data_IF_023719724201
#
_entry.id   IF_023719724201
#
_cell.length_a   1.000
_cell.length_b   1.000
_cell.length_c   1.000
_cell.angle_alpha   90.00
_cell.angle_beta   90.00
_cell.angle_gamma   90.00
#
_symmetry.space_group_name_H-M   'P 1'
#
loop_
_entity.id
_entity.type
_entity.pdbx_description
1 polymer ?
#
# COMPACT_ATOMS: atom_id res chain seq x y z
N UNK A 1 35.03 5.93 8.22
CA UNK A 1 35.47 5.62 9.52
C UNK A 1 36.51 5.57 9.74
N UNK A 2 37.73 5.89 10.63
CA UNK A 2 38.93 5.67 11.03
C UNK A 2 38.44 5.20 12.25
N UNK A 3 38.62 4.12 13.00
CA UNK A 3 38.98 3.43 14.15
C UNK A 3 39.03 4.10 15.26
N UNK A 4 38.45 4.44 16.31
CA UNK A 4 38.24 4.95 17.09
C UNK A 4 39.71 4.38 18.59
N UNK A 5 40.10 3.68 18.57
CA UNK A 5 41.02 2.89 18.95
C UNK A 5 42.27 3.36 18.64
N UNK A 6 42.53 3.70 16.90
CA UNK A 6 44.01 4.18 16.21
C UNK A 6 44.18 5.48 16.62
N UNK A 7 43.27 6.36 17.11
CA UNK A 7 43.22 8.12 17.49
C UNK A 7 43.68 8.17 18.42
N UNK A 8 43.29 7.56 19.59
CA UNK A 8 43.74 7.94 20.92
C UNK A 8 44.95 8.19 20.91
N UNK A 9 46.02 7.38 20.27
CA UNK A 9 48.24 7.99 20.86
C UNK A 9 48.13 9.14 20.22
N UNK A 10 46.85 9.75 18.57
CA UNK A 10 47.47 10.59 17.87
C UNK A 10 46.21 11.62 18.27
N UNK A 11 45.47 11.84 19.18
CA UNK A 11 44.60 12.78 19.94
C UNK A 11 45.71 13.42 20.95
N UNK A 12 46.18 12.53 22.10
CA UNK A 12 46.74 12.34 23.08
C UNK A 12 48.09 13.55 22.50
N UNK A 13 48.79 12.96 21.30
CA UNK A 13 50.31 13.78 20.84
C UNK A 13 49.52 15.14 20.50
N UNK A 14 48.24 15.46 20.17
CA UNK A 14 47.75 16.69 19.57
C UNK A 14 47.35 17.26 20.39
N UNK A 15 46.50 16.70 21.50
CA UNK A 15 46.41 17.79 22.64
C UNK A 15 46.91 18.28 23.91
N UNK A 16 48.04 17.01 23.86
CA UNK A 16 49.04 17.18 25.08
C UNK A 16 50.38 17.03 24.66
N UNK A 17 50.69 17.79 24.16
CA UNK A 17 52.21 17.84 23.07
C UNK A 17 53.42 17.43 25.04
N UNK A 18 53.86 16.30 24.43
CA UNK A 18 54.77 15.65 26.01
C UNK A 18 55.62 16.94 26.35
N UNK A 19 55.74 16.66 27.39
CA UNK A 19 56.25 18.37 28.27
C UNK A 19 57.64 17.85 27.38
N UNK A 20 58.04 19.42 27.34
CA UNK A 20 59.27 19.64 26.71
C UNK A 20 60.68 19.03 27.17
N UNK A 21 61.20 18.09 26.35
CA UNK A 21 62.15 17.98 26.88
C UNK A 21 63.85 18.37 26.87
N UNK A 22 63.38 20.21 26.52
CA UNK A 22 64.84 20.96 26.21
C UNK A 22 64.34 22.01 27.75
N UNK A 23 63.77 21.41 29.14
CA UNK A 23 64.59 22.40 30.39
C UNK A 23 65.86 21.83 30.19
N UNK A 24 66.74 22.64 29.76
CA UNK A 24 68.24 22.52 30.14
C UNK A 24 68.24 22.27 31.65
N UNK A 25 69.53 21.35 32.21
CA UNK A 25 69.50 20.86 33.42
C UNK A 25 70.24 22.17 33.85
N UNK A 26 69.65 23.00 34.76
CA UNK A 26 70.08 23.93 35.93
C UNK A 26 71.25 23.36 36.56
N UNK A 27 72.32 23.78 36.29
CA UNK A 27 73.50 22.82 36.92
C UNK A 27 73.79 24.07 38.38
N UNK A 28 73.11 23.33 39.24
CA UNK A 28 73.25 23.87 40.72
C UNK A 28 72.42 23.45 41.79
N UNK A 29 71.43 23.08 41.57
CA UNK A 29 70.37 23.07 42.54
C UNK A 29 70.07 21.57 42.58
N UNK A 30 70.30 20.40 43.42
CA UNK A 30 69.58 19.05 43.57
C UNK A 30 68.65 19.48 44.95
N UNK A 31 67.33 19.89 44.48
CA UNK A 31 66.73 19.65 45.26
C UNK A 31 66.50 17.95 46.21
N UNK A 32 67.38 17.77 47.05
CA UNK A 32 66.70 16.38 47.11
C UNK A 32 66.16 16.69 48.23
N UNK A 33 64.51 16.17 47.98
CA UNK A 33 63.26 15.84 48.61
C UNK A 33 63.79 14.90 49.61
N UNK A 34 63.91 15.17 50.54
CA UNK A 34 64.48 14.20 51.47
C UNK A 34 63.08 13.84 52.23
N UNK A 35 61.63 12.97 51.78
CA UNK A 35 60.91 12.68 52.04
C UNK A 35 60.94 11.62 52.83
N UNK A 36 60.67 11.42 54.24
CA UNK A 36 60.73 10.84 55.26
C UNK A 36 60.47 9.09 54.51
N UNK A 37 59.54 8.85 53.41
CA UNK A 37 58.97 7.51 53.46
C UNK A 37 59.32 7.37 52.22
N UNK A 38 60.33 7.82 51.40
CA UNK A 38 61.15 7.86 50.03
C UNK A 38 61.08 6.26 49.43
N UNK A 39 61.61 5.32 50.36
CA UNK A 39 61.57 3.57 50.09
C UNK A 39 60.49 2.94 49.90
N UNK A 40 59.11 3.73 50.80
CA UNK A 40 58.29 2.92 51.17
C UNK A 40 56.91 3.44 49.58
N UNK A 41 57.84 4.57 48.96
CA UNK A 41 57.27 5.23 47.70
C UNK A 41 57.58 4.31 46.78
N UNK A 42 58.69 4.26 46.93
CA UNK A 42 59.65 3.36 46.09
C UNK A 42 59.34 1.88 45.68
N UNK A 43 59.23 1.38 46.79
CA UNK A 43 58.29 -0.03 46.86
C UNK A 43 57.01 0.20 46.39
N UNK A 44 56.00 0.79 46.40
CA UNK A 44 54.89 1.35 46.11
C UNK A 44 54.62 1.39 44.46
N UNK A 45 55.73 1.59 43.83
CA UNK A 45 56.13 1.98 42.42
C UNK A 45 56.74 0.60 41.85
N UNK A 46 57.06 0.33 42.29
CA UNK A 46 58.00 -0.92 42.23
C UNK A 46 57.35 -2.52 42.07
N UNK A 47 56.54 -2.33 42.93
CA UNK A 47 55.40 -3.36 43.09
C UNK A 47 53.96 -3.46 42.00
N UNK A 48 54.05 -2.80 40.86
CA UNK A 48 53.35 -2.05 39.82
C UNK A 48 54.31 -3.01 38.81
N UNK A 49 54.30 -4.89 38.75
CA UNK A 49 54.04 -5.84 37.56
C UNK A 49 54.69 -6.83 38.21
N UNK A 50 54.33 -7.63 37.15
CA UNK A 50 54.19 -8.02 35.89
C UNK A 50 52.31 -7.71 35.77
N UNK A 51 52.58 -7.33 34.44
CA UNK A 51 51.12 -7.60 33.23
C UNK A 51 51.88 -8.46 32.44
N UNK A 52 50.91 -9.85 32.64
CA UNK A 52 50.60 -11.08 32.19
C UNK A 52 50.56 -10.29 30.38
N UNK A 53 51.77 -10.55 29.73
CA UNK A 53 51.59 -9.78 28.35
C UNK A 53 50.28 -10.39 27.49
N UNK A 54 50.12 -11.28 27.83
CA UNK A 54 48.49 -12.10 27.13
C UNK A 54 47.53 -11.99 27.60
N UNK A 55 47.37 -11.24 28.41
CA UNK A 55 45.92 -10.49 29.57
C UNK A 55 45.61 -9.26 28.63
N UNK A 56 47.16 -8.41 28.37
CA UNK A 56 46.68 -7.36 27.53
C UNK A 56 46.23 -7.38 26.37
N UNK A 57 46.52 -8.38 25.86
CA UNK A 57 46.42 -8.85 24.16
C UNK A 57 44.72 -9.18 24.13
N UNK A 58 44.42 -9.99 25.13
CA UNK A 58 42.97 -10.57 24.97
C UNK A 58 42.07 -9.53 25.31
N UNK A 59 42.60 -8.53 26.19
CA UNK A 59 41.96 -7.39 26.70
C UNK A 59 41.90 -6.14 25.40
N UNK A 60 42.65 -6.08 24.47
CA UNK A 60 42.72 -5.24 23.15
C UNK A 60 42.00 -6.07 22.48
N UNK A 61 42.03 -7.05 22.25
CA UNK A 61 40.80 -7.93 21.19
C UNK A 61 39.63 -7.97 21.33
N UNK A 62 39.26 -8.24 22.56
CA UNK A 62 37.69 -7.97 23.14
C UNK A 62 37.45 -6.21 22.68
N UNK A 63 38.27 -5.48 23.34
CA UNK A 63 37.73 -4.16 22.99
C UNK A 63 37.74 -3.53 21.30
N UNK A 64 38.67 -4.61 20.52
CA UNK A 64 38.11 -4.26 18.88
C UNK A 64 37.18 -5.05 18.85
N UNK A 65 36.95 -5.86 19.14
CA UNK A 65 35.47 -7.18 19.04
C UNK A 65 34.51 -6.40 19.14
N UNK A 66 34.28 -5.79 20.31
CA UNK A 66 33.17 -5.24 20.83
C UNK A 66 33.00 -3.56 20.16
N UNK A 67 34.03 -2.86 19.55
CA UNK A 67 33.89 -1.52 18.37
C UNK A 67 33.55 -2.57 17.25
N UNK A 68 34.10 -3.31 16.59
CA UNK A 68 33.70 -4.28 15.14
C UNK A 68 32.06 -4.43 15.89
N UNK A 69 31.64 -5.28 16.35
CA UNK A 69 30.34 -5.03 16.27
C UNK A 69 29.51 -3.94 16.59
N UNK A 70 29.53 -3.21 17.31
CA UNK A 70 29.15 -2.03 17.13
C UNK A 70 28.90 -1.34 15.64
N UNK A 71 29.97 -1.30 15.47
CA UNK A 71 30.35 -0.92 14.15
C UNK A 71 28.88 -1.43 13.22
N UNK A 72 29.07 -2.89 12.92
CA UNK A 72 28.31 -4.01 12.31
C UNK A 72 26.64 -3.23 12.72
N UNK A 73 26.60 -3.34 13.82
CA UNK A 73 24.45 -3.04 14.88
C UNK A 73 24.59 -2.07 13.56
N UNK A 74 25.43 -0.49 14.20
CA UNK A 74 25.13 0.81 13.04
C UNK A 74 24.71 0.64 11.46
N UNK A 75 25.27 -0.50 11.03
CA UNK A 75 25.10 -0.52 9.57
C UNK A 75 24.04 -1.19 9.24
N UNK A 76 23.52 -1.42 10.19
CA UNK A 76 21.87 -2.81 10.23
C UNK A 76 22.19 -3.05 8.80
N UNK A 77 22.97 -4.40 8.82
CA UNK A 77 22.71 -5.51 7.66
C UNK A 77 21.64 -6.24 7.82
N UNK A 78 20.70 -6.32 6.56
CA UNK A 78 19.86 -6.88 6.12
C UNK A 78 19.53 -7.94 5.22
N UNK A 79 18.63 -9.12 5.74
CA UNK A 79 19.20 -9.81 4.48
C UNK A 79 18.01 -9.98 3.77
N UNK A 80 17.68 -9.61 1.81
CA UNK A 80 16.52 -9.61 1.42
C UNK A 80 15.96 -11.07 1.12
N UNK A 81 15.01 -11.69 1.82
CA UNK A 81 14.41 -12.68 1.71
C UNK A 81 13.08 -12.75 0.83
N UNK A 82 13.44 -13.30 -0.56
CA UNK A 82 12.51 -13.62 -1.25
C UNK A 82 10.97 -13.68 -0.96
N UNK A 83 9.65 -12.58 -0.69
CA UNK A 83 8.57 -13.51 -0.28
C UNK A 83 7.93 -13.32 -1.49
N UNK A 84 7.31 -14.28 -1.90
CA UNK A 84 6.67 -14.69 -3.28
C UNK A 84 5.26 -14.88 -2.62
N UNK A 85 4.72 -13.32 -2.38
CA UNK A 85 3.35 -12.96 -2.19
C UNK A 85 2.33 -13.50 -3.85
N UNK A 86 1.53 -14.30 -3.61
CA UNK A 86 0.66 -14.65 -4.68
C UNK A 86 -0.41 -12.85 -4.89
N UNK A 87 -0.14 -11.74 -5.00
CA UNK A 87 -0.97 -10.81 -5.00
C UNK A 87 -1.60 -10.83 -6.53
N UNK A 88 -3.09 -11.19 -6.15
CA UNK A 88 -3.89 -11.27 -7.62
C UNK A 88 -4.09 -9.89 -7.46
N UNK A 89 -3.67 -9.35 -8.42
CA UNK A 89 -4.18 -7.53 -8.55
C UNK A 89 -5.25 -7.44 -8.55
N UNK A 90 -5.76 -6.71 -7.49
CA UNK A 90 -7.24 -6.13 -7.68
C UNK A 90 -7.73 -5.41 -8.91
N UNK A 91 -8.75 -5.47 -9.59
CA UNK A 91 -9.14 -4.69 -10.56
C UNK A 91 -9.39 -3.33 -10.31
N UNK A 92 -9.44 -2.59 -11.14
CA UNK A 92 -9.93 -1.01 -11.05
C UNK A 92 -11.24 -1.17 -11.86
N UNK A 93 -12.72 -1.59 -10.68
CA UNK A 93 -14.05 -1.72 -11.57
C UNK A 93 -14.75 -0.51 -11.30
N UNK A 94 -15.11 0.35 -12.59
CA UNK A 94 -15.71 1.85 -12.34
C UNK A 94 -17.23 1.23 -12.83
N UNK A 95 -17.96 1.39 -11.80
CA UNK A 95 -19.68 0.98 -12.87
C UNK A 95 -20.33 2.04 -12.86
N UNK A 96 -20.52 1.96 -14.08
CA UNK A 96 -22.09 3.26 -14.40
C UNK A 96 -22.79 2.60 -14.54
N UNK A 97 -23.77 3.57 -13.72
CA UNK A 97 -25.15 2.89 -13.63
C UNK A 97 -26.10 3.88 -14.07
N UNK A 98 -27.15 4.24 -15.08
CA UNK A 98 -27.82 4.51 -15.49
C UNK A 98 -29.57 4.74 -13.80
N UNK A 99 -29.17 6.12 -14.62
CA UNK A 99 -30.87 6.68 -13.42
C UNK A 99 -31.47 7.26 -14.19
N UNK A 100 -31.55 7.39 -15.08
CA UNK A 100 -32.47 8.23 -16.19
C UNK A 100 -33.71 8.07 -15.93
N UNK A 101 -34.62 8.58 -16.06
CA UNK A 101 -36.45 8.25 -15.96
C UNK A 101 -36.85 6.85 -16.44
N UNK A 102 -36.21 6.31 -17.52
CA UNK A 102 -36.33 4.97 -17.65
C UNK A 102 -36.19 3.97 -16.78
N UNK A 103 -35.27 4.11 -16.14
CA UNK A 103 -35.39 3.08 -14.70
C UNK A 103 -36.08 3.07 -13.49
N UNK A 104 -37.62 3.85 -13.84
CA UNK A 104 -38.34 3.54 -13.17
C UNK A 104 -39.41 2.72 -13.67
N UNK A 105 -39.07 2.17 -14.83
CA UNK A 105 -40.16 1.08 -15.77
C UNK A 105 -40.39 -0.14 -14.98
N UNK A 106 -41.47 -0.69 -15.23
CA UNK A 106 -42.21 -1.72 -14.00
C UNK A 106 -41.85 -2.73 -15.15
N UNK A 107 -40.87 -3.04 -15.98
CA UNK A 107 -40.85 -4.66 -16.88
C UNK A 107 -39.95 -5.72 -16.36
N UNK A 108 -39.53 -5.51 -14.98
CA UNK A 108 -39.55 -6.94 -13.85
C UNK A 108 -39.87 -7.04 -13.24
N UNK A 109 -39.85 -8.73 -12.70
CA UNK A 109 -40.98 -8.78 -11.45
C UNK A 109 -40.44 -9.79 -10.33
N UNK A 110 -40.39 -9.56 -9.53
CA UNK A 110 -39.86 -10.74 -8.17
C UNK A 110 -40.84 -11.31 -7.77
N UNK A 111 -40.92 -12.52 -7.42
CA UNK A 111 -42.27 -13.48 -7.33
C UNK A 111 -43.65 -12.54 -7.49
N UNK A 112 -43.87 -12.29 -8.78
CA UNK A 112 -45.01 -11.97 -9.60
C UNK A 112 -45.18 -10.75 -8.97
N UNK A 113 -44.73 -9.53 -8.29
CA UNK A 113 -44.77 -8.28 -8.12
C UNK A 113 -43.68 -7.70 -9.25
N UNK A 114 -44.22 -6.82 -9.86
CA UNK A 114 -43.54 -5.64 -10.74
C UNK A 114 -42.83 -4.85 -10.16
N UNK A 115 -41.71 -5.25 -10.82
CA UNK A 115 -40.37 -3.71 -9.84
C UNK A 115 -39.77 -3.30 -11.10
N UNK A 116 -39.55 -2.00 -10.45
CA UNK A 116 -38.55 -1.42 -11.14
C UNK A 116 -36.99 -1.70 -11.19
N UNK A 117 -36.29 -1.17 -12.50
CA UNK A 117 -35.10 -1.61 -13.51
C UNK A 117 -34.37 -1.14 -12.48
N UNK A 118 -34.53 0.39 -11.76
CA UNK A 118 -33.29 0.74 -10.77
C UNK A 118 -33.53 -0.08 -9.78
N UNK A 119 -34.74 -1.09 -8.94
CA UNK A 119 -34.32 -2.18 -7.85
C UNK A 119 -33.57 -3.01 -8.24
N UNK A 120 -34.00 -3.50 -9.40
CA UNK A 120 -33.38 -4.89 -9.76
C UNK A 120 -32.02 -4.53 -9.72
N UNK A 121 -31.10 -3.34 -10.61
CA UNK A 121 -29.65 -2.69 -10.66
C UNK A 121 -29.29 -3.08 -9.35
N UNK A 122 -29.81 -2.22 -8.45
CA UNK A 122 -28.87 -2.45 -7.15
C UNK A 122 -29.00 -3.59 -6.27
N UNK A 123 -30.38 -4.53 -6.38
CA UNK A 123 -29.83 -5.83 -5.74
C UNK A 123 -28.87 -6.90 -6.42
N UNK A 124 -28.67 -6.60 -7.69
CA UNK A 124 -27.53 -7.32 -8.45
C UNK A 124 -26.33 -7.25 -8.41
N UNK A 125 -26.17 -5.26 -8.43
CA UNK A 125 -24.95 -4.89 -8.36
C UNK A 125 -24.29 -4.55 -6.97
N UNK A 126 -25.48 -4.48 -5.85
CA UNK A 126 -24.88 -4.93 -4.24
C UNK A 126 -24.14 -5.99 -3.87
N UNK A 127 -24.52 -7.23 -4.58
CA UNK A 127 -24.02 -8.67 -4.60
C UNK A 127 -22.95 -9.06 -4.83
N UNK A 128 -22.37 -7.77 -6.70
CA UNK A 128 -21.66 -7.79 -7.08
C UNK A 128 -20.38 -7.44 -6.35
N UNK A 129 -20.68 -5.90 -5.96
CA UNK A 129 -19.83 -5.08 -4.87
C UNK A 129 -19.10 -6.25 -3.69
N UNK A 130 -20.18 -6.96 -3.31
CA UNK A 130 -19.88 -7.68 -1.75
C UNK A 130 -18.87 -8.65 -2.19
N UNK A 131 -18.83 -9.58 -2.94
CA UNK A 131 -18.46 -10.46 -3.84
C UNK A 131 -16.67 -9.95 -4.32
N UNK A 132 -16.63 -8.88 -4.32
CA UNK A 132 -15.41 -8.36 -4.87
C UNK A 132 -13.95 -8.14 -3.91
N UNK A 133 -13.70 -9.20 -3.43
CA UNK A 133 -12.63 -8.97 -2.23
C UNK A 133 -10.97 -8.67 -3.06
N UNK A 134 -10.38 -7.28 -2.75
CA UNK A 134 -9.29 -6.96 -3.12
C UNK A 134 -8.98 -6.29 -4.47
N UNK A 135 -10.41 -5.85 -5.17
CA UNK A 135 -10.40 -5.40 -5.97
C UNK A 135 -10.98 -3.69 -5.78
N UNK A 136 -11.03 -2.05 -6.37
CA UNK A 136 -11.34 -1.40 -6.54
C UNK A 136 -12.58 -1.22 -6.72
N UNK A 137 -13.89 -0.56 -6.36
CA UNK A 137 -15.14 -0.47 -6.77
C UNK A 137 -14.80 1.39 -7.14
N UNK A 138 -15.50 1.64 -7.96
CA UNK A 138 -16.10 3.24 -8.44
C UNK A 138 -17.17 3.49 -8.59
N UNK A 139 -18.09 4.35 -8.39
CA UNK A 139 -19.06 4.65 -9.16
C UNK A 139 -19.66 5.95 -9.64
N UNK A 140 -20.40 5.59 -10.78
CA UNK A 140 -20.58 6.69 -11.68
C UNK A 140 -22.24 6.31 -11.75
N UNK A 141 -22.91 7.80 -11.49
CA UNK A 141 -24.48 7.82 -11.69
C UNK A 141 -24.18 8.67 -12.75
N UNK A 142 -25.80 8.81 -13.55
CA UNK A 142 -25.63 9.37 -15.05
C UNK A 142 -27.15 9.22 -15.19
N UNK A 143 -27.85 10.21 -16.27
CA UNK A 143 -29.28 10.58 -16.33
C UNK A 143 -28.79 12.10 -17.67
N UNK A 144 -28.85 12.91 -17.56
CA UNK A 144 -28.76 14.12 -18.07
C UNK A 144 -27.47 14.44 -17.85
N UNK A 145 -27.09 14.24 -16.93
CA UNK A 145 -25.44 13.94 -17.09
C UNK A 145 -24.70 13.34 -15.93
N UNK A 146 -23.41 12.90 -16.38
CA UNK A 146 -22.47 12.11 -15.77
C UNK A 146 -21.95 12.60 -14.46
N UNK A 147 -21.96 11.86 -13.34
CA UNK A 147 -21.08 11.89 -12.14
C UNK A 147 -20.48 10.97 -11.38
N UNK A 148 -19.07 11.59 -10.84
CA UNK A 148 -18.55 10.03 -9.99
C UNK A 148 -19.18 10.37 -8.80
N UNK A 149 -20.06 9.02 -8.23
CA UNK A 149 -20.64 9.38 -6.97
C UNK A 149 -19.46 8.52 -5.81
N UNK A 150 -19.20 7.92 -6.68
CA UNK A 150 -17.78 7.34 -5.73
C UNK A 150 -16.42 6.90 -6.22
N UNK A 151 -15.25 7.37 -5.90
CA UNK A 151 -14.01 7.05 -6.56
C UNK A 151 -13.60 5.83 -6.26
N UNK A 152 -12.32 5.33 -7.01
CA UNK A 152 -12.12 3.97 -7.09
C UNK A 152 -11.55 3.66 -5.53
N UNK A 153 -12.35 3.24 -4.63
CA UNK A 153 -12.02 2.37 -3.41
C UNK A 153 -11.44 0.98 -3.37
N UNK A 154 -10.57 0.64 -2.09
CA UNK A 154 -11.07 -0.93 -1.41
C UNK A 154 -12.13 -0.63 -1.20
N UNK A 155 -12.94 0.60 -0.05
CA UNK A 155 -14.06 0.57 0.67
C UNK A 155 -15.50 -0.27 -0.05
N UNK A 156 -15.61 -1.31 -0.49
CA UNK A 156 -16.73 -1.82 -0.87
C UNK A 156 -18.06 -1.57 -0.63
N UNK A 157 -17.82 -1.65 1.46
CA UNK A 157 -19.60 -1.34 2.02
C UNK A 157 -19.53 0.50 1.52
N UNK A 158 -18.92 1.53 1.73
CA UNK A 158 -19.38 2.74 1.58
C UNK A 158 -19.81 2.97 -0.13
N UNK A 159 -19.13 1.88 -1.20
CA UNK A 159 -19.65 1.94 -2.63
C UNK A 159 -21.12 1.22 -3.05
N UNK A 160 -21.32 -0.18 -1.73
CA UNK A 160 -22.48 -0.11 -1.61
C UNK A 160 -23.79 0.48 -0.96
N UNK A 161 -23.73 1.06 -0.12
CA UNK A 161 -24.05 1.81 0.49
C UNK A 161 -24.77 3.37 -0.49
N UNK A 162 -23.93 3.85 -1.42
CA UNK A 162 -23.96 4.93 -1.67
C UNK A 162 -25.00 4.19 -2.86
N UNK A 163 -24.40 2.90 -3.76
CA UNK A 163 -25.75 2.09 -4.93
C UNK A 163 -26.70 2.02 -4.06
N UNK A 164 -26.99 1.77 -3.33
CA UNK A 164 -28.52 1.38 -2.14
C UNK A 164 -29.11 3.05 -2.23
N UNK A 165 -28.49 3.97 -1.85
CA UNK A 165 -28.64 5.61 -2.14
C UNK A 165 -29.41 5.87 -3.21
N UNK A 166 -28.81 5.43 -4.77
CA UNK A 166 -29.46 5.63 -5.90
C UNK A 166 -30.67 5.69 -6.11
N UNK A 167 -31.21 7.15 -6.72
CA UNK A 167 -32.73 6.97 -7.44
C UNK A 167 -32.90 7.08 -8.33
N UNK A 168 -33.84 6.62 -9.31
CA UNK A 168 -34.16 7.38 -10.79
C UNK A 168 -34.12 8.65 -10.89
N UNK A 169 -34.20 8.97 -11.51
CA UNK A 169 -34.03 10.81 -12.06
C UNK A 169 -32.77 11.15 -11.14
N UNK A 170 -32.31 10.83 -10.50
CA UNK A 170 -31.08 11.67 -9.75
C UNK A 170 -30.07 11.98 -10.37
N UNK A 171 -29.92 12.14 -11.49
CA UNK A 171 -28.60 12.50 -12.11
C UNK A 171 -28.97 13.37 -13.30
N UNK A 172 -30.74 13.19 -13.44
CA UNK A 172 -32.22 13.68 -14.35
C UNK A 172 -32.40 13.35 -15.56
N UNK A 173 -33.67 13.25 -15.86
CA UNK A 173 -34.58 12.31 -16.54
C UNK A 173 -33.62 11.77 -18.21
N UNK A 174 -32.88 12.60 -18.64
CA UNK A 174 -32.41 12.04 -19.85
C UNK A 174 -30.86 11.15 -19.77
N UNK A 175 -30.46 10.63 -20.58
CA UNK A 175 -29.71 9.65 -20.74
C UNK A 175 -28.37 10.18 -21.02
N UNK A 176 -27.10 10.59 -20.23
CA UNK A 176 -25.68 11.05 -21.37
C UNK A 176 -25.16 10.32 -21.33
N UNK A 177 -25.15 9.08 -22.20
CA UNK A 177 -24.59 7.57 -21.71
C UNK A 177 -22.99 7.83 -22.57
N UNK A 178 -22.84 8.57 -23.69
CA UNK A 178 -21.40 8.77 -23.89
C UNK A 178 -20.26 9.51 -22.89
N UNK A 179 -21.18 10.43 -22.60
CA UNK A 179 -20.73 11.16 -21.14
C UNK A 179 -20.04 9.75 -20.38
N UNK A 180 -21.09 9.90 -19.92
CA UNK A 180 -20.71 8.42 -18.90
C UNK A 180 -19.63 7.73 -18.81
N UNK A 181 -19.46 7.03 -20.24
CA UNK A 181 -18.70 6.39 -20.25
C UNK A 181 -16.75 7.10 -20.56
N UNK A 182 -17.13 8.51 -21.17
CA UNK A 182 -15.94 9.16 -21.81
C UNK A 182 -15.60 9.27 -20.30
N UNK A 183 -16.64 9.53 -19.03
CA UNK A 183 -15.98 10.14 -17.49
C UNK A 183 -15.21 9.14 -17.25
N UNK A 184 -15.92 7.50 -17.41
CA UNK A 184 -15.16 6.38 -16.70
C UNK A 184 -13.81 5.94 -17.09
N UNK A 185 -13.81 5.92 -18.50
CA UNK A 185 -12.29 6.09 -19.35
C UNK A 185 -11.25 6.62 -19.04
N UNK A 186 -11.87 8.06 -18.66
CA UNK A 186 -10.97 9.34 -17.49
C UNK A 186 -10.16 8.73 -16.78
N UNK A 187 -11.19 8.37 -15.77
CA UNK A 187 -10.81 7.64 -14.26
C UNK A 187 -9.83 6.65 -14.29
N UNK A 188 -10.28 5.60 -15.31
CA UNK A 188 -9.45 4.14 -15.34
C UNK A 188 -8.18 4.63 -15.81
N UNK A 189 -8.10 5.67 -16.46
CA UNK A 189 -6.55 6.33 -17.50
C UNK A 189 -5.58 6.14 -16.35
N UNK A 190 -5.75 6.24 -14.99
CA UNK A 190 -5.14 6.77 -14.06
C UNK A 190 -4.23 5.60 -13.30
N UNK A 191 -4.98 4.68 -13.64
CA UNK A 191 -5.18 3.28 -13.39
C UNK A 191 -3.80 2.36 -14.24
N UNK A 192 -3.34 1.01 -13.46
CA UNK A 192 -2.49 0.21 -13.91
C UNK A 192 -3.11 -0.11 -15.22
N UNK A 193 -2.56 -0.52 -16.54
CA UNK A 193 -2.79 -1.13 -17.75
C UNK A 193 -2.95 -2.82 -16.91
N UNK A 194 -4.35 -3.19 -17.82
CA UNK A 194 -4.61 -4.44 -17.56
C UNK A 194 -5.97 -4.76 -16.62
N UNK A 195 -5.65 -3.77 -15.76
CA UNK A 195 -7.24 -3.73 -14.37
C UNK A 195 -7.89 -2.71 -14.50
N UNK A 196 -8.26 -2.16 -15.80
CA UNK A 196 -8.79 -0.96 -16.06
C UNK A 196 -10.25 -1.98 -16.68
N UNK A 197 -11.16 -1.76 -15.47
CA UNK A 197 -12.72 -2.53 -16.09
C UNK A 197 -13.86 -1.56 -15.82
N UNK A 198 -14.98 -1.17 -16.81
CA UNK A 198 -15.68 -0.80 -16.57
C UNK A 198 -17.12 -1.54 -16.67
N UNK A 199 -18.29 -1.29 -15.93
CA UNK A 199 -18.74 -2.35 -16.08
C UNK A 199 -20.40 -1.23 -15.73
N UNK A 200 -20.91 -1.13 -17.32
CA UNK A 200 -21.87 0.42 -17.69
C UNK A 200 -23.38 -0.94 -17.68
N UNK A 201 -24.17 -0.43 -16.90
CA UNK A 201 -25.84 -0.71 -17.17
C UNK A 201 -26.81 -0.01 -17.52
N UNK A 202 -27.61 -0.02 -18.57
CA UNK A 202 -28.53 1.07 -19.72
C UNK A 202 -29.46 0.27 -20.10
N UNK A 203 -30.02 1.09 -20.81
CA UNK A 203 -31.30 0.94 -21.55
C UNK A 203 -30.64 0.73 -23.21
N UNK A 204 -29.56 1.51 -23.11
CA UNK A 204 -28.97 1.67 -24.56
C UNK A 204 -29.56 3.57 -25.35
N UNK A 205 -30.27 4.12 -24.47
CA UNK A 205 -30.87 5.32 -24.93
C UNK A 205 -29.44 6.37 -24.69
N UNK A 206 -29.39 7.94 -25.59
CA UNK A 206 -28.67 8.35 -25.32
C UNK A 206 -29.28 10.03 -25.84
N UNK A 207 -29.99 10.29 -25.31
CA UNK A 207 -30.93 11.44 -25.21
C UNK A 207 -30.18 12.99 -24.61
N UNK A 208 -29.12 12.98 -23.87
CA UNK A 208 -28.50 13.76 -23.56
C UNK A 208 -26.84 13.74 -23.95
N UNK A 209 -26.36 15.04 -23.08
CA UNK A 209 -24.39 14.87 -23.25
C UNK A 209 -24.65 15.11 -24.38
N UNK A 210 -22.60 15.37 -24.35
CA UNK A 210 -22.10 15.88 -25.45
C UNK A 210 -21.19 14.68 -26.32
N UNK A 211 -20.89 13.89 -26.24
CA UNK A 211 -20.30 12.63 -26.58
C UNK A 211 -21.40 11.31 -26.79
N UNK A 212 -20.85 11.14 -28.31
CA UNK A 212 -21.42 10.00 -28.70
C UNK A 212 -21.22 8.69 -28.42
N UNK A 213 -22.46 7.86 -28.08
CA UNK A 213 -21.59 6.22 -27.19
C UNK A 213 -20.52 5.62 -28.06
N UNK A 214 -20.36 5.66 -28.99
CA UNK A 214 -19.26 5.23 -29.90
C UNK A 214 -17.58 5.75 -29.56
N UNK A 215 -18.16 7.40 -29.61
CA UNK A 215 -16.54 7.90 -29.35
C UNK A 215 -16.26 7.61 -27.77
N UNK A 216 -17.05 7.53 -26.91
CA UNK A 216 -16.77 7.59 -25.53
C UNK A 216 -15.80 5.64 -25.22
N UNK A 217 -16.67 4.97 -26.40
CA UNK A 217 -16.24 3.88 -26.42
C UNK A 217 -14.58 3.54 -26.80
N UNK A 218 -14.89 4.25 -27.87
CA UNK A 218 -12.70 4.47 -28.88
C UNK A 218 -12.35 4.74 -27.83
N UNK A 219 -12.05 6.03 -26.90
CA UNK A 219 -11.44 6.58 -25.81
C UNK A 219 -11.55 5.63 -24.98
N UNK A 220 -12.02 4.60 -24.15
CA UNK A 220 -11.99 3.90 -23.17
C UNK A 220 -11.54 2.85 -23.70
N UNK A 221 -11.06 2.26 -25.03
CA UNK A 221 -10.81 1.46 -25.81
C UNK A 221 -8.95 1.97 -26.02
N UNK A 222 -8.94 3.30 -26.35
CA UNK A 222 -7.31 3.98 -26.49
C UNK A 222 -7.00 4.15 -25.13
N UNK A 223 -7.70 4.23 -24.14
CA UNK A 223 -6.98 4.73 -22.29
C UNK A 223 -6.79 2.77 -21.77
N UNK A 224 -7.12 1.97 -22.86
CA UNK A 224 -7.12 0.23 -22.39
C UNK A 224 -7.52 -0.27 -21.38
N UNK A 225 -9.25 0.45 -21.71
CA UNK A 225 -9.94 0.18 -20.56
C UNK A 225 -11.16 -0.50 -21.25
N UNK A 226 -11.33 -1.58 -20.73
CA UNK A 226 -12.68 -2.91 -21.30
C UNK A 226 -13.90 -2.54 -20.50
N UNK A 227 -14.97 -2.23 -21.48
CA UNK A 227 -16.25 -2.33 -21.06
C UNK A 227 -17.21 -3.35 -21.02
N UNK A 228 -17.34 -3.93 -19.99
CA UNK A 228 -18.84 -5.16 -19.90
C UNK A 228 -20.13 -3.90 -20.09
N UNK A 229 -20.74 -4.51 -20.65
CA UNK A 229 -22.44 -3.90 -20.98
C UNK A 229 -23.08 -4.60 -20.33
N UNK A 230 -24.36 -4.41 -19.64
CA UNK A 230 -25.65 -4.75 -19.35
C UNK A 230 -26.37 -3.90 -19.40
N UNK A 231 -27.14 -4.57 -20.19
CA UNK A 231 -28.42 -3.86 -21.34
C UNK A 231 -29.46 -4.73 -20.25
N UNK A 232 -30.12 -3.46 -19.94
CA UNK A 232 -31.86 -3.72 -18.86
C UNK A 232 -32.80 -3.25 -19.32
N UNK A 233 -33.64 -3.71 -19.40
CA UNK A 233 -34.80 -3.36 -20.26
C UNK A 233 -35.81 -4.58 -20.69
N UNK A 234 -36.71 -3.94 -21.31
CA UNK A 234 -37.50 -5.42 -22.03
C UNK A 234 -37.55 -4.39 -23.76
N UNK A 235 -37.58 -5.32 -24.42
CA UNK A 235 -37.79 -5.47 -26.11
C UNK A 235 -39.63 -5.05 -26.29
N UNK A 236 -40.68 -5.30 -25.07
CA UNK A 236 -41.74 -5.19 -25.57
C UNK A 236 -42.19 -3.65 -25.89
N UNK A 237 -43.34 -3.68 -26.59
CA UNK A 237 -43.74 -2.42 -27.66
C UNK A 237 -44.01 -1.51 -26.39
N UNK A 238 -44.72 -1.79 -25.50
CA UNK A 238 -45.48 -1.43 -23.96
C UNK A 238 -45.11 -1.82 -22.94
N UNK A 239 -44.54 -0.64 -22.49
CA UNK A 239 -43.41 -1.11 -21.26
C UNK A 239 -44.05 0.33 -20.19
N UNK A 240 -44.58 -0.83 -18.92
CA UNK A 240 -45.61 0.39 -17.96
C UNK A 240 -44.37 1.33 -16.81
N UNK A 241 -44.78 2.24 -16.92
CA UNK A 241 -44.00 3.17 -16.15
C UNK A 241 -45.05 3.79 -15.28
N UNK A 242 -44.47 4.53 -14.18
CA UNK A 242 -45.29 5.00 -12.99
C UNK A 242 -44.83 6.31 -13.28
N UNK A 243 -46.22 7.56 -14.15
CA UNK A 243 -46.28 8.87 -14.04
C UNK A 243 -47.21 10.05 -13.58
N UNK A 244 -46.81 10.40 -12.75
CA UNK A 244 -47.66 11.58 -12.03
C UNK A 244 -48.87 10.47 -10.95
N UNK A 245 -48.23 9.26 -10.13
CA UNK A 245 -49.68 8.11 -9.55
C UNK A 245 -50.41 7.37 -10.35
N UNK A 246 -50.50 7.43 -11.33
CA UNK A 246 -51.10 6.49 -12.42
C UNK A 246 -49.83 5.36 -13.65
N UNK A 247 -50.10 4.29 -13.44
CA UNK A 247 -49.29 3.58 -14.51
C UNK A 247 -49.36 3.92 -16.10
N UNK A 248 -48.92 4.70 -17.05
CA UNK A 248 -48.62 4.93 -17.97
C UNK A 248 -47.77 4.02 -19.33
N UNK A 249 -48.21 3.20 -20.20
CA UNK A 249 -47.33 2.39 -20.80
C UNK A 249 -46.86 3.35 -22.46
N UNK A 250 -45.55 3.26 -22.30
CA UNK A 250 -44.67 3.73 -23.19
C UNK A 250 -43.86 2.69 -24.24
N UNK A 251 -43.87 3.20 -25.39
CA UNK A 251 -43.09 2.56 -26.56
C UNK A 251 -41.39 2.88 -26.55
N UNK A 252 -41.48 4.40 -26.00
CA UNK A 252 -40.12 4.91 -26.43
C UNK A 252 -39.04 4.46 -25.04
N UNK A 253 -39.24 3.93 -24.36
CA UNK A 253 -38.68 2.92 -23.56
C UNK A 253 -38.04 1.39 -23.84
N UNK A 254 -38.24 1.30 -24.68
CA UNK A 254 -37.68 0.00 -25.32
C UNK A 254 -36.10 0.06 -25.82
N UNK A 255 -35.76 -1.15 -24.85
CA UNK A 255 -33.60 -1.06 -25.04
C UNK A 255 -33.60 -0.97 -26.28
N UNK A 256 -32.22 0.33 -26.24
CA UNK A 256 -31.54 0.13 -27.82
C UNK A 256 -30.50 -0.95 -27.84
N UNK A 257 -30.47 -2.63 -28.30
CA UNK A 257 -29.38 -3.38 -27.87
C UNK A 257 -27.99 -3.18 -28.92
N UNK A 258 -28.55 -2.70 -29.87
CA UNK A 258 -27.21 -2.24 -30.89
C UNK A 258 -26.30 -1.42 -30.74
N UNK A 259 -26.84 -0.71 -29.66
CA UNK A 259 -26.35 0.83 -29.45
C UNK A 259 -25.13 0.29 -28.38
N UNK A 260 -25.56 -0.76 -27.47
CA UNK A 260 -25.22 -1.52 -26.57
C UNK A 260 -23.95 -2.54 -26.85
N UNK A 261 -24.53 -2.98 -28.04
CA UNK A 261 -23.75 -4.01 -28.13
C UNK A 261 -22.54 -3.25 -29.25
N UNK A 262 -22.54 -2.65 -29.56
CA UNK A 262 -21.44 -1.32 -30.48
C UNK A 262 -20.16 -1.20 -29.32
N UNK A 263 -20.96 -1.01 -28.21
CA UNK A 263 -20.09 -0.28 -26.83
C UNK A 263 -18.91 -0.94 -26.75
N UNK A 264 -19.99 -2.77 -26.46
CA UNK A 264 -19.11 -3.65 -25.73
C UNK A 264 -17.74 -4.09 -26.97
N UNK A 265 -18.24 -3.98 -28.29
CA UNK A 265 -17.07 -4.33 -28.97
C UNK A 265 -16.39 -3.08 -29.50
N UNK A 266 -16.26 -2.10 -29.73
CA UNK A 266 -15.56 -1.07 -29.90
C UNK A 266 -14.92 -1.03 -28.65
N UNK A 267 -14.71 -1.24 -27.43
CA UNK A 267 -13.71 -1.08 -26.38
C UNK A 267 -13.43 -2.60 -25.84
N UNK A 268 -13.67 -3.76 -26.88
CA UNK A 268 -13.04 -5.26 -26.72
C UNK A 268 -13.59 -5.52 -25.38
N UNK A 269 -14.66 -5.09 -24.53
CA UNK A 269 -15.66 -5.89 -23.33
C UNK A 269 -16.64 -6.90 -24.10
N UNK A 270 -17.25 -6.82 -23.02
CA UNK A 270 -18.63 -8.07 -23.95
C UNK A 270 -20.15 -7.48 -23.42
N UNK A 271 -21.11 -7.67 -24.52
CA UNK A 271 -22.23 -7.46 -23.95
C UNK A 271 -23.13 -8.79 -23.33
N UNK A 272 -23.77 -8.54 -22.39
CA UNK A 272 -24.64 -9.07 -21.80
C UNK A 272 -26.50 -8.56 -21.61
N UNK A 273 -27.43 -9.26 -21.73
CA UNK A 273 -28.44 -8.69 -21.35
C UNK A 273 -29.46 -9.06 -20.45
N UNK A 274 -29.56 -8.40 -19.70
CA UNK A 274 -30.48 -8.88 -18.23
C UNK A 274 -31.59 -8.75 -18.39
N UNK A 275 -32.15 -10.11 -18.79
CA UNK A 275 -33.66 -10.41 -18.89
C UNK A 275 -34.96 -10.61 -17.68
N UNK A 276 -34.00 -10.86 -16.12
CA UNK A 276 -34.28 -11.36 -15.63
C UNK A 276 -32.90 -11.20 -14.16
N UNK A 277 -33.38 -11.05 -12.58
CA UNK A 277 -32.58 -11.12 -11.72
C UNK A 277 -31.61 -12.29 -11.96
N UNK A 278 -32.35 -13.21 -12.32
CA UNK A 278 -30.85 -14.37 -12.28
C UNK A 278 -30.04 -14.68 -13.52
N UNK A 279 -30.22 -13.83 -14.34
CA UNK A 279 -29.73 -13.60 -15.42
C UNK A 279 -28.52 -12.40 -15.18
N UNK A 280 -28.88 -11.60 -14.23
CA UNK A 280 -28.35 -10.64 -13.62
C UNK A 280 -27.16 -11.52 -13.28
N UNK A 281 -27.05 -12.02 -12.30
CA UNK A 281 -26.42 -12.92 -11.43
C UNK A 281 -25.76 -13.97 -11.99
N UNK A 282 -25.71 -14.64 -13.18
CA UNK A 282 -24.87 -15.31 -14.07
C UNK A 282 -23.95 -14.21 -14.88
N UNK A 283 -24.62 -13.12 -15.24
CA UNK A 283 -23.83 -11.91 -15.63
C UNK A 283 -22.81 -11.38 -15.05
N UNK A 284 -22.43 -11.74 -14.09
CA UNK A 284 -21.60 -11.00 -12.44
C UNK A 284 -20.49 -12.02 -12.59
N UNK A 285 -21.32 -13.71 -12.65
CA UNK A 285 -20.19 -14.75 -12.54
C UNK A 285 -19.62 -14.69 -13.74
N UNK A 286 -20.03 -14.54 -14.84
CA UNK A 286 -19.34 -14.77 -16.24
C UNK A 286 -18.42 -13.75 -16.55
N UNK A 287 -18.51 -11.74 -16.03
CA UNK A 287 -17.40 -11.17 -16.19
C UNK A 287 -16.01 -11.24 -15.41
N UNK A 288 -16.68 -12.12 -13.85
CA UNK A 288 -15.56 -12.63 -13.10
C UNK A 288 -14.38 -13.83 -13.80
N UNK A 289 -15.33 -14.38 -15.08
CA UNK A 289 -14.70 -15.48 -15.35
C UNK A 289 -13.46 -14.78 -16.54
N UNK A 290 -14.15 -13.69 -16.85
CA UNK A 290 -13.38 -13.43 -18.49
C UNK A 290 -12.16 -11.78 -17.56
N UNK A 291 -12.61 -11.81 -16.77
CA UNK A 291 -11.69 -10.61 -15.98
C UNK A 291 -10.26 -11.40 -14.94
N UNK A 292 -10.64 -12.80 -14.85
CA UNK A 292 -9.53 -13.90 -14.11
C UNK A 292 -8.42 -13.40 -14.90
N UNK A 293 -7.24 -12.66 -14.28
CA UNK A 293 -6.32 -12.65 -15.05
C UNK A 293 -4.89 -13.68 -14.21
N UNK A 294 -4.35 -14.53 -14.66
CA UNK A 294 -3.22 -15.52 -13.97
C UNK A 294 -2.62 -14.12 -12.73
N UNK A 295 -2.54 -14.92 -11.47
CA UNK A 295 -1.93 -14.07 -10.40
C UNK A 295 -0.67 -13.76 -10.37
N UNK A 296 -0.13 -12.51 -11.13
CA UNK A 296 1.22 -12.01 -11.23
C UNK A 296 1.33 -12.33 -10.01
N UNK A 297 2.99 -13.30 -9.61
CA UNK A 297 3.80 -13.45 -8.45
C UNK A 297 4.45 -12.41 -8.40
N UNK A 298 4.24 -11.20 -7.31
CA UNK A 298 4.99 -10.37 -7.32
C UNK A 298 6.13 -10.65 -6.38
N UNK A 299 7.31 -10.83 -6.43
CA UNK A 299 8.07 -11.37 -5.76
C UNK A 299 8.56 -9.87 -4.66
N UNK A 300 8.23 -9.73 -3.61
CA UNK A 300 8.53 -8.45 -2.73
C UNK A 300 9.33 -9.10 -1.65
N UNK A 301 10.64 -8.29 -1.45
CA UNK A 301 12.02 -8.35 -0.94
C UNK A 301 11.65 -7.83 0.76
N UNK A 302 11.22 -8.62 1.39
CA UNK A 302 11.60 -8.36 2.87
C UNK A 302 12.47 -8.30 3.77
N UNK A 303 13.01 -6.91 4.03
CA UNK A 303 14.52 -6.71 4.88
C UNK A 303 14.29 -7.59 6.31
N UNK A 304 14.74 -8.85 6.30
CA UNK A 304 15.27 -9.26 7.52
C UNK A 304 16.46 -8.61 7.88
N UNK A 305 16.45 -7.99 9.54
CA UNK A 305 17.40 -7.18 10.01
C UNK A 305 18.15 -8.17 11.03
N UNK A 306 19.70 -8.12 10.49
CA UNK A 306 20.67 -9.25 11.17
C UNK A 306 21.36 -8.67 12.60
N UNK A 307 21.20 -7.21 12.46
CA UNK A 307 21.79 -6.60 13.87
C UNK A 307 21.70 -7.39 15.27
N UNK A 308 20.51 -8.30 15.33
CA UNK A 308 20.84 -9.37 16.33
C UNK A 308 21.63 -10.02 16.81
N UNK A 309 22.83 -10.70 15.66
CA UNK A 309 24.01 -10.82 15.79
C UNK A 309 24.74 -10.52 15.85
N UNK A 310 25.64 -9.07 15.98
CA UNK A 310 26.37 -8.22 15.67
C UNK A 310 26.21 -7.98 17.38
N UNK A 311 25.02 -7.36 17.44
CA UNK A 311 24.56 -6.98 19.38
C UNK A 311 24.85 -8.02 20.49
N UNK A 312 24.59 -9.52 19.74
CA UNK A 312 24.85 -10.38 20.64
C UNK A 312 26.53 -10.80 21.27
N UNK A 313 27.41 -10.56 19.80
CA UNK A 313 28.57 -10.58 19.69
C UNK A 313 28.81 -9.35 21.08
N UNK A 314 28.57 -8.06 20.49
CA UNK A 314 28.96 -6.84 21.40
C UNK A 314 28.58 -7.15 23.35
N UNK A 315 27.67 -7.79 23.61
CA UNK A 315 26.72 -8.21 24.57
C UNK A 315 28.05 -9.21 25.30
N UNK A 316 28.41 -10.03 24.80
CA UNK A 316 29.52 -11.31 24.97
C UNK A 316 31.06 -10.68 25.05
N UNK A 317 31.13 -9.65 24.51
CA UNK A 317 32.70 -9.17 24.60
C UNK A 317 32.68 -7.77 25.49
N UNK A 318 31.56 -7.30 25.91
CA UNK A 318 31.37 -6.23 27.12
C UNK A 318 31.32 -7.63 28.25
N UNK A 319 30.26 -8.08 28.35
CA UNK A 319 30.81 -9.36 29.57
C UNK A 319 32.49 -10.02 29.31
N UNK A 320 32.61 -10.53 28.45
CA UNK A 320 34.07 -10.90 28.69
C UNK A 320 35.16 -9.74 28.97
N UNK A 321 35.08 -8.46 28.45
CA UNK A 321 35.84 -7.39 29.55
C UNK A 321 35.79 -7.18 31.24
N UNK A 322 34.31 -6.97 31.43
CA UNK A 322 34.00 -7.06 32.93
C UNK A 322 34.41 -8.22 33.49
N UNK A 323 34.52 -9.48 33.02
CA UNK A 323 35.43 -10.38 33.59
C UNK A 323 36.66 -10.12 34.06
N UNK A 324 37.74 -9.84 33.55
CA UNK A 324 39.00 -9.10 33.74
C UNK A 324 39.22 -8.27 35.16
N UNK A 325 40.21 -8.68 35.57
CA UNK A 325 40.08 -8.66 37.30
C UNK A 325 40.50 -7.20 37.47
N UNK A 326 40.70 -6.20 36.88
CA UNK A 326 41.38 -4.65 36.27
C UNK A 326 40.44 -4.01 36.72
N UNK A 327 38.79 -4.59 36.48
CA UNK A 327 37.66 -3.66 36.41
C UNK A 327 37.36 -4.24 38.17
N UNK A 328 37.54 -5.42 38.53
CA UNK A 328 37.32 -5.42 39.85
C UNK A 328 38.26 -4.99 41.02
N UNK A 329 38.82 -5.01 40.75
CA UNK A 329 39.85 -4.41 41.88
C UNK A 329 39.56 -2.48 42.39
N UNK A 330 39.06 -1.91 41.44
CA UNK A 330 38.93 -0.86 41.04
C UNK A 330 37.24 -0.35 41.83
N UNK A 331 36.44 -1.26 42.06
CA UNK A 331 34.81 -1.32 42.52
C UNK A 331 35.03 -1.71 44.20
N UNK A 332 36.24 -2.38 44.41
CA UNK A 332 36.63 -3.25 45.95
C UNK A 332 37.03 -2.32 46.80
N UNK A 333 37.39 -1.84 45.63
CA UNK A 333 38.44 -0.35 46.85
C UNK A 333 37.61 1.12 46.92
N UNK A 334 36.86 1.25 46.23
CA UNK A 334 35.50 2.23 46.39
C UNK A 334 34.82 1.83 47.42
N UNK A 335 34.16 0.62 47.93
CA UNK A 335 33.85 0.23 49.03
C UNK A 335 33.67 -0.05 50.39
N UNK A 336 35.50 0.48 50.38
CA UNK A 336 36.76 0.25 51.24
C UNK A 336 36.91 1.36 52.10
N UNK A 337 36.69 2.58 51.49
CA UNK A 337 36.92 3.77 51.42
C UNK A 337 35.80 4.51 52.05
N UNK A 338 34.22 4.04 52.33
CA UNK A 338 33.07 4.16 52.89
C UNK A 338 32.80 3.50 54.03
#
# INVERSE_FOLDING_TARGET
MLPLPLLTPWLRARFWPPANPAAEPLEGQRLTLLHPHLERLQTAYQTRRPRRPLAGWAQLALLWLLWLALVLVMMRPQWLTPYTEAVTPGYDLMLAVDASHSMEALDFSAQGVPINRMAVVKGVLGRFIEGRTGDRVGLIVFGSQAFVLSPLSLDRRAARQLLEGMEANMAGPGTALGDAIALGAKKLRERPEGSRVMILVADGDNSAGGFAPEEGAALARAFGARIHVIGVGSEDKSIPIPEEGEIRYREDLTMNEVTLRAIADASGGAYFRATDTRALEEISRRIDELEKTEAETRTVFLPEPLYRWPLGLAMAALLGLGLFPEGRQRIARRTARD
#
